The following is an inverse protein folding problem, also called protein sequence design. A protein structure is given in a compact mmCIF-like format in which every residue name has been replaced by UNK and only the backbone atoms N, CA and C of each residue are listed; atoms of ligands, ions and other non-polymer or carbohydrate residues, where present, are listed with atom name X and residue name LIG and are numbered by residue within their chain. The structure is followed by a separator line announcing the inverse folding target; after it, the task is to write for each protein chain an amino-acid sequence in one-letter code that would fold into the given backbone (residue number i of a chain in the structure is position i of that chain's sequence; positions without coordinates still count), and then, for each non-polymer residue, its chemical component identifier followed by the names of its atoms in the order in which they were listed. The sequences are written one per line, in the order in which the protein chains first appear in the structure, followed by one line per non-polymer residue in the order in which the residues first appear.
data_IF_832274791694
#
_entry.id   IF_832274791694
#
_cell.length_a   1.000
_cell.length_b   1.000
_cell.length_c   1.000
_cell.angle_alpha   90.00
_cell.angle_beta   90.00
_cell.angle_gamma   90.00
#
_symmetry.space_group_name_H-M   'P 1'
#
loop_
_entity.id
_entity.type
_entity.pdbx_description
1 polymer ?
#
# COMPACT_ATOMS: atom_id res chain seq x y z
N UNK A 1 -26.71 -28.41 -40.00
CA UNK A 1 -26.99 -26.75 -40.25
C UNK A 1 -26.28 -26.35 -38.61
N UNK A 2 -24.81 -26.51 -38.14
CA UNK A 2 -25.06 -26.27 -36.67
C UNK A 2 -24.44 -24.88 -36.69
N UNK A 3 -25.41 -24.09 -35.98
CA UNK A 3 -25.47 -22.58 -35.85
C UNK A 3 -23.85 -22.05 -34.95
N UNK A 4 -23.15 -21.24 -35.99
CA UNK A 4 -21.56 -20.65 -35.22
C UNK A 4 -21.96 -19.56 -34.58
N UNK A 5 -22.73 -19.59 -33.10
CA UNK A 5 -22.51 -18.35 -32.06
C UNK A 5 -21.13 -18.54 -31.43
N UNK A 6 -19.88 -17.99 -31.83
CA UNK A 6 -18.81 -17.92 -30.38
C UNK A 6 -18.08 -16.83 -31.12
N UNK A 7 -18.57 -15.69 -31.67
CA UNK A 7 -17.88 -14.55 -32.65
C UNK A 7 -17.09 -13.60 -31.73
N UNK A 8 -16.53 -14.03 -30.16
CA UNK A 8 -15.75 -13.45 -29.42
C UNK A 8 -14.24 -13.76 -29.90
N UNK A 9 -13.13 -12.84 -30.63
CA UNK A 9 -11.93 -13.08 -30.58
C UNK A 9 -11.10 -12.89 -29.06
N UNK A 10 -10.65 -14.24 -28.64
CA UNK A 10 -9.77 -14.09 -27.63
C UNK A 10 -9.00 -13.24 -27.44
N UNK A 11 -8.91 -12.30 -26.52
CA UNK A 11 -7.59 -11.64 -26.18
C UNK A 11 -6.68 -12.09 -26.53
N UNK A 12 -6.08 -12.96 -26.45
CA UNK A 12 -4.39 -13.58 -26.67
C UNK A 12 -4.43 -13.86 -28.13
N UNK A 13 -5.55 -13.68 -29.15
CA UNK A 13 -5.22 -13.74 -30.45
C UNK A 13 -4.83 -12.17 -31.05
N UNK A 14 -4.78 -11.24 -30.12
CA UNK A 14 -4.86 -10.18 -30.83
C UNK A 14 -3.16 -9.73 -30.90
N UNK A 15 -2.81 -8.72 -32.36
CA UNK A 15 -1.70 -8.87 -32.40
C UNK A 15 -0.88 -7.91 -30.94
N UNK A 16 0.50 -8.27 -31.40
CA UNK A 16 1.44 -8.07 -30.26
C UNK A 16 1.09 -6.32 -29.34
N UNK A 17 1.18 -5.47 -30.59
CA UNK A 17 1.30 -3.84 -30.45
C UNK A 17 0.13 -3.62 -30.21
N UNK A 18 -1.37 -4.07 -30.16
CA UNK A 18 -2.66 -4.11 -29.67
C UNK A 18 -2.82 -4.42 -28.14
N UNK A 19 -1.97 -5.43 -27.71
CA UNK A 19 -1.80 -6.25 -26.57
C UNK A 19 -0.76 -5.04 -25.61
N UNK A 20 0.18 -4.60 -26.35
CA UNK A 20 0.97 -3.69 -25.86
C UNK A 20 0.59 -2.19 -25.18
N UNK A 21 -0.38 -1.39 -26.44
CA UNK A 21 -1.35 -0.59 -26.21
C UNK A 21 -2.26 -0.49 -24.94
N UNK A 22 -3.45 -2.13 -24.96
CA UNK A 22 -3.61 -2.50 -23.98
C UNK A 22 -2.84 -2.00 -22.94
N UNK A 23 -1.93 -2.91 -22.55
CA UNK A 23 -1.23 -2.31 -21.41
C UNK A 23 -0.97 -1.06 -20.60
N UNK A 24 -0.57 -0.52 -21.78
CA UNK A 24 0.00 1.29 -21.43
C UNK A 24 -1.44 1.50 -20.61
N UNK A 25 -2.62 1.33 -20.40
CA UNK A 25 -3.24 1.98 -19.43
C UNK A 25 -3.37 1.19 -18.43
N UNK A 26 -2.77 0.46 -17.83
CA UNK A 26 -2.69 -0.67 -16.51
C UNK A 26 -1.94 0.14 -15.51
N UNK A 27 -1.87 -0.04 -14.51
CA UNK A 27 -1.11 0.26 -13.34
C UNK A 27 -0.19 -0.72 -13.56
N UNK A 28 1.40 -0.38 -12.97
CA UNK A 28 2.32 -1.61 -12.72
C UNK A 28 1.95 -2.79 -12.18
N UNK A 29 1.08 -2.48 -10.88
CA UNK A 29 0.75 -3.98 -10.02
C UNK A 29 -0.09 -4.86 -10.76
N UNK A 30 -1.23 -3.98 -11.87
CA UNK A 30 -2.41 -4.11 -12.74
C UNK A 30 -1.50 -5.16 -13.41
N UNK A 31 -0.47 -4.60 -14.26
CA UNK A 31 0.64 -4.95 -14.96
C UNK A 31 0.97 -6.52 -14.68
N UNK A 32 1.68 -6.48 -13.65
CA UNK A 32 2.26 -7.50 -12.45
C UNK A 32 1.08 -8.80 -12.69
N UNK A 33 -0.42 -8.62 -12.06
CA UNK A 33 -1.22 -9.80 -12.29
C UNK A 33 -1.48 -10.03 -13.50
N UNK A 34 -1.61 -9.66 -14.41
CA UNK A 34 -2.44 -9.65 -15.64
C UNK A 34 -0.99 -10.92 -16.53
N UNK A 35 0.44 -10.46 -16.22
CA UNK A 35 1.14 -11.62 -16.13
C UNK A 35 1.19 -12.99 -15.92
N UNK A 36 0.14 -13.06 -14.99
CA UNK A 36 0.04 -14.27 -14.34
C UNK A 36 -1.08 -14.96 -14.70
N UNK A 37 -1.72 -14.75 -16.00
CA UNK A 37 -3.08 -15.18 -16.47
C UNK A 37 -2.80 -15.76 -17.27
N UNK A 38 -1.76 -15.91 -18.37
CA UNK A 38 -1.79 -16.49 -19.62
C UNK A 38 0.07 -16.26 -20.44
N UNK A 39 0.02 -17.18 -20.79
CA UNK A 39 1.65 -17.00 -21.49
C UNK A 39 1.53 -15.98 -22.41
N UNK A 40 0.72 -15.71 -23.39
CA UNK A 40 0.52 -14.97 -24.61
C UNK A 40 0.54 -13.46 -23.77
N UNK A 41 0.07 -12.86 -22.88
CA UNK A 41 -0.03 -11.42 -21.89
C UNK A 41 1.00 -11.98 -21.03
N UNK A 42 2.14 -12.16 -20.58
CA UNK A 42 2.85 -13.10 -20.34
C UNK A 42 4.11 -11.98 -20.66
N UNK A 43 4.35 -12.94 -21.92
CA UNK A 43 5.61 -12.44 -23.33
C UNK A 43 5.28 -11.38 -23.38
N UNK A 44 4.20 -10.34 -23.93
CA UNK A 44 3.15 -9.11 -24.14
C UNK A 44 4.03 -8.03 -22.99
N UNK A 45 3.84 -8.69 -21.27
CA UNK A 45 3.66 -7.76 -20.10
C UNK A 45 5.71 -7.61 -20.21
N UNK A 46 6.16 -8.31 -20.79
CA UNK A 46 7.89 -8.14 -20.70
C UNK A 46 8.45 -7.44 -21.83
N UNK A 47 7.49 -7.25 -22.24
CA UNK A 47 8.49 -6.50 -23.62
C UNK A 47 8.86 -5.24 -22.78
N UNK A 48 10.16 -4.44 -23.24
CA UNK A 48 10.54 -3.20 -22.46
C UNK A 48 9.98 -2.21 -22.50
N UNK A 49 9.18 -1.92 -23.61
CA UNK A 49 8.67 -0.54 -24.02
C UNK A 49 7.44 -0.48 -23.01
N UNK A 50 6.49 -1.26 -22.60
CA UNK A 50 5.19 -1.56 -21.69
C UNK A 50 6.26 -0.98 -20.43
N UNK A 51 7.43 -1.01 -19.75
CA UNK A 51 7.40 -0.49 -18.64
C UNK A 51 8.69 0.38 -18.61
N UNK A 52 8.73 0.63 -19.33
CA UNK A 52 9.59 2.62 -20.35
C UNK A 52 7.87 3.30 -20.06
N UNK A 53 6.97 2.98 -20.62
CA UNK A 53 5.74 3.73 -20.44
C UNK A 53 5.39 3.80 -19.28
N UNK A 54 4.83 2.53 -18.39
CA UNK A 54 4.41 2.52 -17.24
C UNK A 54 5.53 3.32 -16.52
N UNK A 55 7.02 3.41 -16.26
CA UNK A 55 7.61 4.14 -15.27
C UNK A 55 7.30 5.81 -15.54
N UNK A 56 7.18 6.46 -16.93
CA UNK A 56 7.02 7.25 -17.11
C UNK A 56 5.60 8.15 -16.92
N UNK A 57 4.82 7.28 -17.02
CA UNK A 57 3.39 7.65 -16.32
C UNK A 57 3.08 7.62 -14.71
N UNK A 58 4.27 6.24 -14.11
CA UNK A 58 4.74 6.89 -12.65
C UNK A 58 5.36 8.21 -12.44
N UNK A 59 6.36 8.07 -12.79
CA UNK A 59 7.24 9.72 -12.80
C UNK A 59 6.40 10.96 -12.57
N UNK A 60 5.13 11.27 -13.43
CA UNK A 60 4.09 11.70 -13.93
C UNK A 60 3.52 12.20 -12.63
N UNK A 61 2.97 11.01 -12.39
CA UNK A 61 1.60 10.98 -11.29
C UNK A 61 2.02 10.85 -10.23
N UNK A 62 3.68 11.10 -10.21
CA UNK A 62 4.30 11.55 -8.56
C UNK A 62 5.28 12.55 -8.31
N UNK A 63 4.95 13.21 -9.32
CA UNK A 63 5.98 14.52 -9.36
C UNK A 63 7.36 13.96 -9.43
N UNK A 64 7.94 13.07 -9.90
CA UNK A 64 8.97 12.05 -10.05
C UNK A 64 9.96 13.06 -11.10
N UNK A 65 11.15 13.89 -10.75
CA UNK A 65 11.54 13.78 -12.26
C UNK A 65 12.31 12.59 -13.23
N UNK A 66 11.74 12.70 -14.32
CA UNK A 66 12.34 11.62 -14.84
C UNK A 66 13.35 11.34 -15.42
N UNK A 67 14.50 12.33 -15.18
CA UNK A 67 16.06 11.87 -16.09
C UNK A 67 16.48 11.68 -15.25
N UNK A 68 15.92 11.51 -13.55
CA UNK A 68 16.29 10.79 -12.76
C UNK A 68 16.82 9.33 -13.18
N UNK A 69 16.35 8.62 -14.02
CA UNK A 69 15.88 7.62 -14.10
C UNK A 69 16.72 7.22 -15.93
N UNK A 70 18.23 6.34 -15.75
CA UNK A 70 17.95 6.47 -16.98
C UNK A 70 18.01 5.28 -17.74
N UNK A 71 16.60 5.68 -18.46
CA UNK A 71 16.22 4.70 -19.10
C UNK A 71 16.55 3.80 -20.18
N UNK A 72 17.33 4.27 -20.62
CA UNK A 72 17.72 3.89 -22.41
C UNK A 72 18.70 3.03 -21.81
N UNK A 73 19.32 3.19 -20.34
CA UNK A 73 20.33 2.09 -19.39
C UNK A 73 19.94 1.13 -18.56
N UNK A 74 18.76 1.30 -18.04
CA UNK A 74 18.09 0.23 -17.12
C UNK A 74 17.40 -1.01 -17.68
N UNK A 75 17.63 -1.88 -17.20
CA UNK A 75 16.92 -2.99 -17.75
C UNK A 75 14.96 -3.28 -17.21
N UNK A 76 14.72 -4.18 -17.99
CA UNK A 76 13.55 -4.41 -18.23
C UNK A 76 13.37 -4.67 -16.55
N UNK A 77 13.92 -5.96 -15.92
CA UNK A 77 13.41 -5.90 -14.32
C UNK A 77 13.77 -4.27 -13.78
N UNK A 78 15.13 -3.72 -13.68
CA UNK A 78 15.05 -2.45 -13.11
C UNK A 78 13.79 -1.58 -13.50
N UNK A 79 13.40 -1.63 -14.47
CA UNK A 79 11.98 -0.38 -15.06
C UNK A 79 10.65 -1.04 -14.78
N UNK A 80 10.56 -2.64 -14.54
CA UNK A 80 9.75 -3.46 -13.45
C UNK A 80 9.76 -2.61 -12.26
N UNK A 81 10.97 -2.59 -11.85
CA UNK A 81 11.22 -2.24 -10.13
C UNK A 81 10.86 -0.84 -9.64
N UNK A 82 11.50 -0.17 -10.72
CA UNK A 82 11.04 1.05 -10.49
C UNK A 82 9.76 1.74 -10.83
N UNK A 83 8.86 1.19 -11.63
CA UNK A 83 7.51 1.81 -12.18
C UNK A 83 6.96 0.85 -10.93
N UNK A 84 6.86 0.32 -10.53
CA UNK A 84 6.00 -1.15 -8.71
C UNK A 84 6.37 0.06 -7.70
N UNK A 85 7.99 0.87 -7.85
CA UNK A 85 8.18 1.32 -6.76
C UNK A 85 7.32 2.02 -5.89
N UNK A 86 6.91 3.45 -6.20
CA UNK A 86 5.84 4.17 -6.01
C UNK A 86 4.64 3.41 -5.06
N UNK A 87 4.09 1.99 -5.48
CA UNK A 87 2.66 1.75 -5.18
C UNK A 87 3.01 0.60 -4.32
N UNK A 88 4.86 0.50 -4.22
CA UNK A 88 4.98 -0.78 -3.34
C UNK A 88 5.70 0.16 -1.79
N UNK A 89 6.02 1.23 -1.95
CA UNK A 89 7.13 1.81 -1.73
C UNK A 89 6.47 3.38 -0.62
N UNK A 90 5.19 3.80 -1.11
CA UNK A 90 4.47 5.37 -0.61
C UNK A 90 3.13 4.57 0.52
N UNK A 91 3.08 3.59 0.01
CA UNK A 91 2.16 2.88 1.07
C UNK A 91 2.62 2.80 2.29
N UNK A 92 3.80 2.56 2.39
CA UNK A 92 4.96 2.52 3.69
C UNK A 92 5.99 3.84 4.18
N UNK A 93 5.60 4.70 3.99
CA UNK A 93 6.56 6.13 4.41
C UNK A 93 5.41 6.93 4.81
N UNK A 94 5.72 7.84 5.87
CA UNK A 94 4.27 8.91 6.08
C UNK A 94 5.67 10.20 6.70
N UNK A 95 5.63 11.07 5.63
CA UNK A 95 6.39 12.27 6.07
C UNK A 95 5.31 12.69 7.21
N UNK A 96 5.93 13.14 8.90
CA UNK A 96 5.46 14.01 9.61
C UNK A 96 4.94 15.17 9.15
N UNK A 97 3.66 16.00 9.59
CA UNK A 97 3.30 17.33 9.43
C UNK A 97 4.38 18.07 10.09
N UNK A 98 5.20 18.79 9.38
CA UNK A 98 6.16 19.62 9.48
C UNK A 98 7.23 19.65 9.13
N UNK A 99 7.37 18.37 8.46
CA UNK A 99 8.51 17.83 7.48
C UNK A 99 9.97 17.26 8.01
N UNK A 100 9.79 17.60 9.46
CA UNK A 100 11.44 16.54 10.74
C UNK A 100 11.25 15.03 10.36
N UNK A 101 10.07 14.52 10.49
CA UNK A 101 10.07 13.04 10.78
C UNK A 101 9.50 12.38 9.73
N UNK A 102 9.73 11.14 9.62
CA UNK A 102 9.51 9.94 8.91
C UNK A 102 9.36 9.11 9.02
N UNK A 103 8.21 8.75 9.20
CA UNK A 103 7.42 6.86 9.47
C UNK A 103 8.04 5.91 8.42
N UNK A 104 8.48 4.81 8.55
CA UNK A 104 8.41 3.88 7.79
C UNK A 104 8.16 2.65 8.25
N UNK A 105 7.11 2.22 7.56
CA UNK A 105 6.98 0.82 7.49
C UNK A 105 7.73 -0.34 6.70
N UNK A 106 8.25 -1.33 7.50
CA UNK A 106 8.58 -2.72 6.11
C UNK A 106 8.37 -4.05 6.48
N UNK A 107 8.35 -5.09 5.91
CA UNK A 107 7.88 -6.30 6.44
C UNK A 107 7.83 -6.22 7.33
N UNK A 108 9.16 -6.09 8.10
CA UNK A 108 9.91 -6.10 9.27
C UNK A 108 10.16 -5.43 10.26
N UNK A 109 9.86 -4.52 10.16
CA UNK A 109 9.90 -3.29 11.25
C UNK A 109 8.79 -1.98 11.20
N UNK A 110 8.32 -0.97 11.95
CA UNK A 110 7.63 -0.26 12.17
C UNK A 110 9.00 0.87 12.50
N UNK A 111 9.64 2.20 11.95
CA UNK A 111 10.81 2.64 12.07
C UNK A 111 10.51 4.66 12.22
N UNK A 112 10.64 5.13 12.84
CA UNK A 112 10.71 6.95 12.82
C UNK A 112 12.26 7.12 12.68
N UNK A 113 11.93 8.52 12.31
CA UNK A 113 13.30 8.76 11.05
C UNK A 113 13.40 10.53 11.45
N UNK A 114 14.43 10.95 11.98
CA UNK A 114 14.75 12.38 12.16
C UNK A 114 15.30 13.02 11.02
N UNK A 115 14.62 13.87 10.23
CA UNK A 115 15.75 14.19 9.18
C UNK A 115 16.41 15.53 9.49
N UNK A 116 16.35 15.84 10.65
CA UNK A 116 16.86 17.73 11.17
C UNK A 116 18.52 17.35 10.64
N UNK A 117 18.67 16.22 10.57
CA UNK A 117 20.39 16.73 9.95
C UNK A 117 20.56 16.67 8.70
N UNK A 118 19.53 15.79 7.28
CA UNK A 118 19.64 15.38 6.09
C UNK A 118 20.06 16.98 5.12
N UNK A 119 20.93 17.05 4.74
CA UNK A 119 21.73 18.15 4.19
C UNK A 119 23.10 19.13 4.78
N UNK A 120 22.97 19.02 6.24
CA UNK A 120 24.50 19.17 6.49
C UNK A 120 25.78 18.19 6.38
N UNK A 121 25.61 17.18 5.63
CA UNK A 121 26.43 16.45 5.55
C UNK A 121 26.47 15.14 6.05
N UNK A 122 24.66 15.09 7.23
CA UNK A 122 24.28 13.64 7.93
C UNK A 122 23.56 12.92 7.03
N UNK A 123 23.61 11.64 7.23
CA UNK A 123 21.96 11.19 6.58
C UNK A 123 20.97 11.03 7.67
N UNK A 124 20.13 10.75 7.68
CA UNK A 124 18.85 10.33 8.70
C UNK A 124 18.99 9.58 9.68
N UNK A 125 18.48 9.91 11.52
CA UNK A 125 18.57 8.97 11.95
C UNK A 125 17.84 8.62 12.71
N UNK A 126 17.81 7.15 12.96
CA UNK A 126 16.83 6.50 13.17
C UNK A 126 16.38 7.07 14.57
N UNK A 127 15.17 7.74 15.14
CA UNK A 127 14.73 7.69 16.27
C UNK A 127 14.10 6.47 17.40
N UNK A 128 13.64 5.78 16.30
CA UNK A 128 12.99 4.31 17.08
C UNK A 128 12.75 3.38 16.31
N UNK A 129 12.49 1.71 16.91
CA UNK A 129 11.99 0.80 15.87
C UNK A 129 11.19 -0.02 16.76
N UNK A 130 10.16 -0.20 16.40
CA UNK A 130 9.25 -1.81 16.71
C UNK A 130 9.78 -3.05 15.97
N UNK A 131 10.06 -4.39 16.13
CA UNK A 131 9.67 -5.06 14.84
C UNK A 131 8.76 -5.47 14.94
N UNK A 132 8.69 -6.00 13.00
CA UNK A 132 6.88 -6.66 13.27
C UNK A 132 7.27 -7.66 13.51
N UNK A 133 6.24 -8.95 14.08
CA UNK A 133 6.08 -10.16 14.09
C UNK A 133 5.88 -10.65 12.29
N UNK A 134 6.35 -12.40 12.30
CA UNK A 134 6.39 -12.89 10.72
C UNK A 134 5.31 -12.65 9.64
N UNK A 135 4.99 -11.59 9.51
CA UNK A 135 3.27 -10.70 9.10
C UNK A 135 3.68 -9.65 8.03
N UNK A 136 3.03 -10.24 6.91
CA UNK A 136 2.94 -9.14 6.16
C UNK A 136 2.21 -7.64 5.73
N UNK A 137 3.42 -6.75 6.88
CA UNK A 137 2.19 -5.39 6.94
C UNK A 137 2.77 -4.34 5.39
N UNK A 138 1.68 -4.02 4.75
CA UNK A 138 1.73 -3.20 3.72
C UNK A 138 1.23 -1.92 2.95
N UNK A 139 0.46 -1.44 4.31
CA UNK A 139 -0.03 -0.44 4.74
C UNK A 139 0.05 0.10 6.05
N UNK A 140 -0.16 1.40 6.28
CA UNK A 140 -0.58 1.86 7.59
C UNK A 140 -1.89 3.47 7.43
N UNK A 141 -1.98 3.99 8.56
CA UNK A 141 -2.72 5.45 8.46
C UNK A 141 -1.91 5.85 9.96
N UNK A 142 -1.51 7.39 9.89
CA UNK A 142 -0.93 7.93 10.74
C UNK A 142 -1.70 9.24 11.15
N UNK A 143 -1.92 9.64 12.04
CA UNK A 143 -1.86 11.33 12.62
C UNK A 143 -1.41 11.65 13.73
N UNK A 144 -1.31 13.08 13.91
CA UNK A 144 -0.66 13.01 15.42
C UNK A 144 -2.02 12.81 16.32
N UNK A 145 -1.39 13.41 17.80
CA UNK A 145 -2.28 12.83 18.97
C UNK A 145 -2.87 13.85 19.20
N UNK A 146 -4.30 14.06 20.12
CA UNK A 146 -5.30 15.22 20.30
C UNK A 146 -4.69 16.51 20.82
N UNK A 147 -3.26 16.16 21.34
CA UNK A 147 -2.57 17.62 22.03
C UNK A 147 -1.35 17.86 20.76
N UNK A 148 -1.13 17.00 19.72
CA UNK A 148 -0.21 17.49 18.65
C UNK A 148 0.95 16.85 19.26
N UNK A 149 1.33 16.46 20.19
CA UNK A 149 2.49 16.25 20.65
C UNK A 149 3.21 14.88 20.61
N UNK A 150 2.39 14.06 20.25
CA UNK A 150 3.19 11.93 19.63
C UNK A 150 2.19 12.14 18.32
N UNK A 151 2.26 10.88 18.01
CA UNK A 151 1.67 10.27 16.78
C UNK A 151 1.09 8.93 17.26
N UNK A 152 -0.08 8.94 16.67
CA UNK A 152 -0.76 7.61 16.28
C UNK A 152 -0.44 6.80 14.87
N UNK A 153 -0.20 5.49 15.32
CA UNK A 153 -0.24 4.64 13.85
C UNK A 153 -1.03 3.34 14.20
N UNK A 154 -1.45 3.26 12.60
CA UNK A 154 -2.88 2.21 12.82
C UNK A 154 -2.11 1.36 11.89
N UNK A 155 -1.69 -0.06 12.06
CA UNK A 155 -1.13 -1.20 11.49
C UNK A 155 -1.73 -2.05 10.92
N UNK A 156 -2.47 -2.58 10.15
CA UNK A 156 -2.63 -4.45 9.57
C UNK A 156 -1.47 -4.78 9.86
N UNK A 157 -1.68 -6.43 10.46
CA UNK A 157 -0.61 -7.30 10.29
C UNK A 157 -1.41 -8.30 9.91
N UNK A 158 -0.63 -9.28 8.54
CA UNK A 158 -1.38 -10.51 8.30
C UNK A 158 -0.14 -11.77 8.44
N UNK A 159 -0.85 -12.48 9.15
CA UNK A 159 -0.28 -13.87 9.26
C UNK A 159 0.39 -14.72 7.66
N UNK A 160 1.55 -15.18 8.08
CA UNK A 160 1.98 -15.96 6.70
C UNK A 160 1.27 -16.97 6.71
N UNK A 161 0.81 -17.54 7.94
CA UNK A 161 -0.30 -18.67 7.80
C UNK A 161 -1.62 -17.96 7.80
N UNK A 162 -2.13 -18.82 6.41
CA UNK A 162 -3.83 -17.92 5.96
C UNK A 162 -4.95 -18.49 6.97
N UNK A 163 -4.54 -19.33 7.99
CA UNK A 163 -5.45 -19.97 8.87
C UNK A 163 -5.51 -19.23 10.21
N UNK A 164 -4.27 -18.45 10.19
CA UNK A 164 -4.30 -17.40 11.40
C UNK A 164 -5.10 -16.15 11.21
N UNK A 165 -5.49 -15.35 12.79
CA UNK A 165 -6.47 -14.10 12.66
C UNK A 165 -5.20 -13.13 11.96
N UNK A 166 -6.11 -12.09 11.04
CA UNK A 166 -5.36 -10.69 11.26
C UNK A 166 -5.28 -9.58 12.32
N UNK A 167 -4.63 -8.88 12.33
CA UNK A 167 -4.53 -8.43 13.62
C UNK A 167 -4.79 -6.94 12.88
N UNK A 168 -5.34 -5.99 13.63
CA UNK A 168 -5.09 -4.37 13.68
C UNK A 168 -4.14 -4.02 14.99
N UNK A 169 -3.44 -3.18 15.52
CA UNK A 169 -2.69 -3.19 15.99
C UNK A 169 -1.95 -1.27 16.15
N UNK A 170 -2.85 -0.70 17.09
CA UNK A 170 -2.54 0.86 17.41
C UNK A 170 -1.17 0.91 18.19
N UNK A 171 -0.48 2.02 17.71
CA UNK A 171 1.01 1.99 17.84
C UNK A 171 1.02 3.73 18.26
N UNK A 172 1.78 4.30 19.64
CA UNK A 172 1.63 5.32 19.83
C UNK A 172 3.00 5.84 20.15
N UNK A 173 3.68 7.07 20.04
CA UNK A 173 4.60 7.74 20.10
C UNK A 173 4.93 9.41 20.16
N UNK A 174 5.58 9.66 21.00
CA UNK A 174 6.08 11.09 21.86
C UNK A 174 7.75 11.34 21.18
N UNK A 175 8.16 11.68 19.84
CA UNK A 175 9.14 11.79 19.23
C UNK A 175 10.31 12.91 20.10
N UNK A 176 9.75 13.77 20.92
CA UNK A 176 10.50 14.71 21.47
C UNK A 176 11.09 14.29 22.88
N UNK A 177 10.40 12.99 23.66
CA UNK A 177 10.63 12.90 24.41
C UNK A 177 11.73 12.10 24.69
N UNK A 178 13.02 12.51 26.14
CA UNK A 178 14.44 12.02 26.15
C UNK A 178 14.51 10.53 25.70
N UNK A 179 13.26 9.53 25.74
CA UNK A 179 13.65 8.03 25.48
C UNK A 179 12.29 7.61 24.45
N UNK A 180 12.44 8.13 23.46
CA UNK A 180 10.74 8.10 22.50
C UNK A 180 10.85 6.52 22.00
N UNK A 181 9.47 5.81 22.29
CA UNK A 181 9.14 4.87 22.23
C UNK A 181 8.04 4.25 21.75
N UNK A 182 7.89 3.81 20.73
CA UNK A 182 6.80 3.40 19.58
C UNK A 182 6.11 1.87 20.20
N UNK A 183 4.74 2.25 21.39
CA UNK A 183 4.25 1.47 22.44
C UNK A 183 3.54 0.92 21.53
N UNK A 184 3.03 -0.31 21.55
CA UNK A 184 0.97 -0.84 21.19
C UNK A 184 0.25 -0.19 21.90
N UNK A 185 -0.46 0.63 22.18
CA UNK A 185 -1.61 1.13 22.94
C UNK A 185 -2.98 0.29 22.97
N UNK A 186 -2.77 -0.22 21.87
CA UNK A 186 -4.85 -1.40 21.69
C UNK A 186 -4.19 -2.31 20.27
N UNK A 187 -4.74 -3.20 20.31
CA UNK A 187 -5.19 -3.83 19.07
C UNK A 187 -6.57 -4.56 18.91
N UNK A 188 -6.72 -4.89 17.86
CA UNK A 188 -8.14 -5.67 17.63
C UNK A 188 -8.06 -7.03 16.55
N UNK A 189 -8.19 -8.17 16.62
CA UNK A 189 -8.40 -9.37 16.25
C UNK A 189 -9.39 -9.45 15.15
N UNK A 190 -9.08 -9.63 13.95
CA UNK A 190 -10.04 -9.48 12.48
C UNK A 190 -10.26 -10.82 11.81
N UNK A 191 -11.09 -11.63 12.00
CA UNK A 191 -11.63 -12.38 11.07
C UNK A 191 -12.07 -11.96 9.94
N UNK A 192 -11.06 -11.87 9.11
CA UNK A 192 -11.84 -11.65 7.70
C UNK A 192 -10.64 -11.98 6.63
N UNK A 193 -11.52 -12.70 5.28
CA UNK A 193 -11.22 -13.41 4.27
C UNK A 193 -10.58 -12.43 3.39
N UNK A 194 -10.97 -10.99 3.59
CA UNK A 194 -10.23 -10.22 2.48
C UNK A 194 -8.35 -10.50 2.33
N UNK A 195 -7.66 -10.46 1.15
CA UNK A 195 -6.36 -10.08 0.87
C UNK A 195 -5.76 -8.80 1.84
N UNK A 196 -6.61 -8.10 1.80
CA UNK A 196 -5.72 -6.73 2.54
C UNK A 196 -6.96 -5.52 3.08
N UNK A 197 -6.74 -5.71 4.47
CA UNK A 197 -7.00 -4.27 4.98
C UNK A 197 -6.69 -3.37 5.22
N UNK A 198 -7.05 -2.18 4.60
CA UNK A 198 -6.76 -0.56 4.75
C UNK A 198 -6.86 0.12 5.85
N UNK A 199 -6.90 0.15 6.78
CA UNK A 199 -7.32 1.26 7.95
C UNK A 199 -7.18 2.46 7.59
N UNK A 200 -7.69 3.32 8.36
CA UNK A 200 -7.93 4.73 8.67
C UNK A 200 -8.38 5.41 9.78
N UNK A 201 -7.36 6.21 10.52
CA UNK A 201 -7.08 6.84 12.03
C UNK A 201 -7.73 7.69 11.90
N UNK A 202 -8.59 8.31 12.77
CA UNK A 202 -9.41 9.53 12.44
C UNK A 202 -9.54 9.94 14.27
N UNK A 203 -9.40 10.22 14.55
CA UNK A 203 -9.27 10.49 16.34
C UNK A 203 -8.84 9.75 17.05
N UNK A 204 -10.15 9.11 17.53
CA UNK A 204 -9.80 7.87 18.58
C UNK A 204 -10.55 6.18 18.34
N UNK A 205 -10.71 6.78 16.68
CA UNK A 205 -11.42 5.75 15.99
C UNK A 205 -10.66 5.40 14.68
N UNK A 206 -10.42 4.02 14.37
CA UNK A 206 -10.12 3.27 13.02
C UNK A 206 -11.55 2.73 12.85
N UNK A 207 -11.21 2.95 11.34
CA UNK A 207 -12.22 2.87 10.46
C UNK A 207 -11.58 2.00 9.32
N UNK A 208 -12.19 0.90 8.68
CA UNK A 208 -11.97 -0.06 7.69
C UNK A 208 -12.94 -0.87 7.41
N UNK A 209 -12.83 -1.33 5.68
CA UNK A 209 -13.81 -2.05 4.83
C UNK A 209 -13.24 -3.48 4.97
N UNK A 210 -14.31 -4.14 5.26
CA UNK A 210 -13.87 -6.10 5.23
C UNK A 210 -15.22 -6.10 4.60
N UNK A 211 -14.89 -7.03 2.81
CA UNK A 211 -15.98 -7.39 1.74
C UNK A 211 -16.59 -5.49 2.01
N UNK A 212 -17.44 -5.71 2.26
CA UNK A 212 -19.10 -4.94 1.75
C UNK A 212 -19.44 -4.78 3.35
N UNK A 213 -18.56 -4.98 4.01
CA UNK A 213 -19.08 -3.91 6.11
C UNK A 213 -18.14 -2.61 5.77
N UNK A 214 -18.71 -1.99 6.39
CA UNK A 214 -17.66 -0.54 6.70
C UNK A 214 -17.27 -1.55 8.31
N UNK A 215 -16.37 -0.93 9.00
CA UNK A 215 -16.33 -1.26 10.31
C UNK A 215 -15.40 -0.54 10.69
N UNK A 216 -16.14 0.16 11.98
CA UNK A 216 -15.63 1.49 13.06
C UNK A 216 -15.11 1.09 14.35
N UNK A 217 -13.94 0.88 15.03
CA UNK A 217 -13.55 0.59 15.99
C UNK A 217 -12.91 1.88 16.95
N UNK A 218 -13.68 2.17 17.84
CA UNK A 218 -13.26 2.82 19.14
C UNK A 218 -12.19 2.36 19.97
N UNK A 219 -10.89 2.34 19.95
CA UNK A 219 -9.52 1.95 20.26
C UNK A 219 -9.47 1.80 21.75
N UNK A 220 -10.19 3.61 22.22
CA UNK A 220 -9.74 3.56 23.27
C UNK A 220 -10.71 3.14 24.22
N UNK A 221 -11.75 3.27 23.94
CA UNK A 221 -13.21 2.55 24.88
C UNK A 221 -13.30 1.50 24.40
N UNK A 222 -12.67 0.20 22.90
CA UNK A 222 -12.79 -0.82 22.71
C UNK A 222 -14.69 -1.36 22.46
N UNK A 223 -14.99 -0.69 21.78
CA UNK A 223 -16.54 -0.23 21.29
C UNK A 223 -16.58 -0.29 19.57
N UNK A 224 -17.35 -1.34 19.08
CA UNK A 224 -17.47 -1.16 17.58
C UNK A 224 -18.90 -1.12 16.49
N UNK A 225 -18.66 -0.70 15.69
CA UNK A 225 -19.84 -0.43 15.15
C UNK A 225 -19.95 -1.31 13.57
N UNK A 226 -20.99 -1.87 12.65
CA UNK A 226 -20.53 -2.06 11.71
C UNK A 226 -21.99 -1.78 10.80
N UNK A 227 -21.61 -1.40 9.26
CA UNK A 227 -22.46 -1.71 8.58
C UNK A 227 -22.52 -2.02 7.25
N UNK A 228 -23.63 -3.00 6.23
CA UNK A 228 -23.09 -3.24 5.36
C UNK A 228 -23.96 -2.33 4.01
N UNK A 229 -22.69 -2.80 3.31
CA UNK A 229 -22.84 -1.34 2.22
C UNK A 229 -23.96 -1.96 1.52
N UNK A 230 -24.38 -3.25 1.42
CA UNK A 230 -25.28 -3.99 0.42
C UNK A 230 -26.90 -3.55 0.72
N UNK A 231 -26.95 -4.19 2.55
CA UNK A 231 -28.55 -4.36 2.90
C UNK A 231 -28.52 -2.68 3.56
N UNK A 232 -27.85 -1.76 3.74
CA UNK A 232 -28.60 -0.81 4.67
C UNK A 232 -28.28 0.16 3.93
N UNK A 233 -28.08 0.92 2.66
CA UNK A 233 -27.94 1.37 1.22
C UNK A 233 -30.07 1.20 0.67
N UNK A 234 -30.32 0.12 1.04
CA UNK A 234 -31.57 0.28 0.27
C UNK A 234 -32.69 0.66 0.89
N UNK A 235 -32.39 0.84 2.02
CA UNK A 235 -33.66 1.89 2.81
C UNK A 235 -33.70 3.27 2.47
N UNK A 236 -33.26 4.38 1.41
CA UNK A 236 -33.21 5.46 1.70
C UNK A 236 -34.24 5.84 0.15
N UNK A 237 -35.59 5.58 0.26
CA UNK A 237 -36.46 5.29 -0.78
C UNK A 237 -37.95 6.03 0.04
#
# INVERSE_FOLDING_TARGET
MANDRNGFSKITSLPLDILISLMDYLRPLDLIALRKSCRALHDASHQRIVWIKALTEVCIANDVFLPTFQLDRMTTQELLQAAAAPSRWLKNVFLVPGGRFVVILTLHSLQLWDLEHVGKGGGGRRVTSVKMSQEYNITFSAQPTKDGMGLRLVVPSYPMDTAARKQISVYEIFPLEDQPTLSEIAHLGVNSTCSGISPRLTGDLVVFLDNHTVKVWDFVNNLWAEWNTHKDFLKVS
#
